data_IF_824908087498
#
_entry.id   IF_824908087498
#
_cell.length_a   1.000
_cell.length_b   1.000
_cell.length_c   1.000
_cell.angle_alpha   90.00
_cell.angle_beta   90.00
_cell.angle_gamma   90.00
#
_symmetry.space_group_name_H-M   'P 1'
#
loop_
_entity.id
_entity.type
_entity.pdbx_description
1 polymer ?
#
# COMPACT_ATOMS: atom_id res chain seq x y z
N UNK A 1 -0.74 -5.78 -13.77
CA UNK A 1 -1.01 -4.92 -15.53
C UNK A 1 -2.86 -5.44 -15.09
N UNK A 2 -3.58 -4.68 -14.72
CA UNK A 2 -5.46 -4.85 -14.68
C UNK A 2 -5.41 -6.20 -15.66
N UNK A 3 -6.30 -6.84 -14.97
CA UNK A 3 -6.95 -8.39 -15.51
C UNK A 3 -8.48 -8.43 -15.15
N UNK A 4 -9.03 -9.21 -15.65
CA UNK A 4 -10.86 -9.58 -15.41
C UNK A 4 -10.74 -10.17 -13.56
N UNK A 5 -9.89 -10.23 -12.85
CA UNK A 5 -9.74 -10.58 -12.00
C UNK A 5 -9.10 -9.82 -11.00
N UNK A 6 -8.29 -8.38 -11.60
CA UNK A 6 -7.89 -7.37 -10.67
C UNK A 6 -8.11 -6.10 -11.60
N UNK A 7 -8.94 -5.45 -11.47
CA UNK A 7 -9.37 -4.75 -12.46
C UNK A 7 -8.67 -3.36 -12.01
N UNK A 8 -7.93 -3.00 -10.78
CA UNK A 8 -7.33 -2.16 -10.49
C UNK A 8 -5.89 -2.28 -10.29
N UNK A 9 -4.93 -3.30 -10.31
CA UNK A 9 -3.47 -4.09 -10.87
C UNK A 9 -3.33 -3.69 -8.96
N UNK A 10 -4.34 -4.13 -8.05
CA UNK A 10 -4.14 -4.11 -6.61
C UNK A 10 -2.17 -5.43 -6.59
N UNK A 11 -2.48 -5.96 -7.03
CA UNK A 11 -0.81 -7.00 -7.10
C UNK A 11 0.29 -6.39 -7.11
N UNK A 12 0.34 -4.79 -8.03
CA UNK A 12 1.49 -4.28 -7.81
C UNK A 12 2.13 -3.72 -6.04
N UNK A 13 0.71 -3.50 -5.94
CA UNK A 13 0.92 -3.39 -4.06
C UNK A 13 1.62 -4.56 -2.87
N UNK A 14 0.99 -5.55 -3.40
CA UNK A 14 1.44 -6.78 -3.22
C UNK A 14 2.19 -7.09 -3.39
N UNK A 15 3.21 -7.05 -5.23
CA UNK A 15 4.54 -7.31 -4.86
C UNK A 15 5.42 -6.55 -4.79
N UNK A 16 5.44 -4.90 -4.39
CA UNK A 16 6.07 -3.88 -3.46
C UNK A 16 6.32 -4.27 -2.16
N UNK A 17 4.76 -4.85 -1.36
CA UNK A 17 5.35 -4.90 0.09
C UNK A 17 5.88 -6.12 0.34
N UNK A 18 6.09 -7.28 -0.54
CA UNK A 18 6.32 -8.61 -0.22
C UNK A 18 7.68 -9.16 0.15
N UNK A 19 8.80 -7.99 -0.44
CA UNK A 19 9.93 -7.92 0.06
C UNK A 19 10.33 -7.21 1.02
N UNK A 20 9.86 -6.63 2.01
CA UNK A 20 9.60 -5.64 2.82
C UNK A 20 9.17 -5.25 4.05
N UNK A 21 7.68 -6.09 4.20
CA UNK A 21 6.66 -6.01 4.83
C UNK A 21 7.25 -6.37 6.20
N UNK A 22 8.13 -7.45 6.61
CA UNK A 22 8.59 -7.67 8.11
C UNK A 22 9.87 -6.57 8.22
N UNK A 23 10.37 -5.90 7.53
CA UNK A 23 10.89 -4.66 8.02
C UNK A 23 10.09 -3.18 8.55
N UNK A 24 9.11 -3.45 7.63
CA UNK A 24 7.85 -2.55 7.83
C UNK A 24 7.31 -2.31 9.24
N UNK A 25 6.87 -3.10 9.24
CA UNK A 25 6.28 -4.20 10.78
C UNK A 25 7.57 -3.54 12.12
N UNK A 26 8.59 -3.73 11.71
CA UNK A 26 9.90 -3.64 12.78
C UNK A 26 9.93 -1.82 12.74
N UNK A 27 10.37 -1.06 11.94
CA UNK A 27 9.95 0.34 11.83
C UNK A 27 8.55 0.69 12.61
N UNK A 28 8.12 0.36 12.02
CA UNK A 28 6.86 1.22 12.77
C UNK A 28 6.49 0.78 14.03
N UNK A 29 6.56 -0.71 14.56
CA UNK A 29 6.96 -0.26 16.17
C UNK A 29 8.50 0.01 16.71
N UNK A 30 9.23 0.35 16.34
CA UNK A 30 9.96 1.30 16.40
C UNK A 30 10.04 2.80 17.09
N UNK A 31 9.04 3.16 15.84
CA UNK A 31 8.72 4.44 16.16
C UNK A 31 9.30 4.87 15.00
N UNK A 32 10.29 4.63 14.19
CA UNK A 32 11.08 5.05 13.05
C UNK A 32 11.41 4.20 12.01
N UNK A 33 10.71 5.05 10.86
CA UNK A 33 11.13 4.71 9.72
C UNK A 33 12.66 5.03 8.71
N UNK A 34 13.09 4.07 8.52
CA UNK A 34 14.08 4.05 7.48
C UNK A 34 14.17 3.93 5.99
N UNK A 35 13.15 2.62 6.19
CA UNK A 35 13.17 1.87 4.41
C UNK A 35 12.14 3.08 3.24
N UNK A 36 12.23 2.38 2.42
CA UNK A 36 11.18 3.28 1.03
C UNK A 36 10.02 2.64 0.94
N UNK A 37 9.19 2.53 1.96
CA UNK A 37 7.76 2.13 1.78
C UNK A 37 6.47 2.49 1.70
N UNK A 38 6.60 4.14 2.31
CA UNK A 38 5.55 4.57 2.68
C UNK A 38 4.25 4.63 1.52
N UNK A 39 4.84 4.85 0.13
CA UNK A 39 3.99 5.13 -1.15
C UNK A 39 3.02 3.67 -1.22
N UNK A 40 3.53 2.53 -0.94
CA UNK A 40 2.43 1.31 -1.28
C UNK A 40 2.16 0.60 -0.12
N UNK A 41 2.51 1.20 1.34
CA UNK A 41 1.93 0.81 2.83
C UNK A 41 0.91 1.67 3.25
N UNK A 42 1.34 2.52 2.83
CA UNK A 42 0.09 3.93 2.94
C UNK A 42 -0.01 4.27 2.14
N UNK A 43 -0.63 4.10 0.89
CA UNK A 43 -1.06 4.85 -0.76
C UNK A 43 -1.76 6.05 0.06
N UNK A 44 -1.99 7.44 -0.92
CA UNK A 44 -2.44 8.21 -0.96
C UNK A 44 -3.09 8.49 -1.95
N UNK A 45 -4.41 9.52 -2.17
CA UNK A 45 -4.92 9.88 -3.79
C UNK A 45 -4.22 9.94 -4.60
N UNK A 46 -4.16 9.41 -5.95
CA UNK A 46 -3.45 9.94 -7.08
C UNK A 46 -3.44 11.43 -7.35
N UNK A 47 -2.67 12.26 -7.41
CA UNK A 47 -2.24 13.51 -8.09
C UNK A 47 -2.76 14.39 -6.61
N UNK A 48 -2.22 13.94 -5.19
CA UNK A 48 -2.00 14.38 -3.96
C UNK A 48 -0.12 14.45 -4.02
N UNK A 49 0.60 13.21 -4.39
CA UNK A 49 2.14 13.29 -4.82
C UNK A 49 2.43 13.24 -6.06
N UNK A 50 3.59 14.39 -6.30
CA UNK A 50 4.02 14.51 -7.23
C UNK A 50 5.11 13.73 -8.24
N UNK A 51 5.81 12.65 -7.22
CA UNK A 51 7.00 11.37 -6.92
C UNK A 51 6.11 10.66 -8.32
N UNK A 52 7.14 10.36 -8.81
CA UNK A 52 6.83 8.84 -9.34
C UNK A 52 6.37 7.31 -8.95
N UNK A 53 7.33 7.11 -7.75
CA UNK A 53 6.29 6.42 -6.79
C UNK A 53 4.85 6.90 -6.02
N UNK A 54 5.02 7.97 -5.92
CA UNK A 54 3.54 8.17 -4.89
C UNK A 54 2.20 8.15 -6.65
N UNK A 55 2.45 8.71 -7.86
CA UNK A 55 1.65 8.46 -9.22
C UNK A 55 1.57 6.52 -9.33
N UNK A 56 2.71 5.80 -9.16
CA UNK A 56 2.49 4.58 -9.30
C UNK A 56 1.53 3.69 -7.96
N UNK A 57 1.71 4.17 -7.01
CA UNK A 57 0.93 3.42 -6.02
C UNK A 57 -0.45 4.53 -5.15
N UNK A 58 -0.46 5.50 -6.02
CA UNK A 58 -1.71 6.65 -5.90
C UNK A 58 -2.74 5.63 -5.86
N UNK A 59 -4.01 5.76 -5.44
CA UNK A 59 -5.41 5.07 -5.36
C UNK A 59 -5.95 6.44 -6.11
N UNK A 60 -6.94 5.69 -6.85
CA UNK A 60 -7.46 6.70 -7.98
C UNK A 60 -8.72 6.77 -7.94
N UNK A 61 -9.73 6.05 -7.21
CA UNK A 61 -11.05 6.23 -6.56
C UNK A 61 -11.83 5.32 -5.66
N UNK A 62 -12.94 5.80 -5.30
CA UNK A 62 -13.16 5.21 -3.87
C UNK A 62 -13.15 3.63 -4.01
N UNK A 63 -13.80 3.19 -5.50
CA UNK A 63 -13.67 1.79 -5.82
C UNK A 63 -12.54 0.83 -5.51
N UNK A 64 -11.80 1.72 -5.73
CA UNK A 64 -9.91 0.80 -5.99
C UNK A 64 -9.94 1.01 -4.50
N UNK A 65 -10.22 2.28 -3.35
CA UNK A 65 -9.57 2.23 -2.44
C UNK A 65 -10.33 0.86 -1.46
N UNK A 66 -11.74 0.97 -1.80
CA UNK A 66 -12.68 -0.08 -1.21
C UNK A 66 -12.16 -1.75 -1.54
N UNK A 67 -11.48 -2.06 -3.11
CA UNK A 67 -11.07 -2.98 -3.45
C UNK A 67 -9.51 -3.34 -2.69
N UNK A 68 -8.83 -2.34 -2.53
CA UNK A 68 -7.63 -2.31 -1.63
C UNK A 68 -7.92 -2.69 -0.19
N UNK A 69 -9.16 -2.07 0.67
CA UNK A 69 -9.13 -2.54 1.90
C UNK A 69 -9.94 -3.99 2.16
N UNK A 70 -10.65 -4.52 1.11
CA UNK A 70 -11.52 -5.63 1.31
C UNK A 70 -10.27 -6.62 0.84
N UNK A 71 -9.14 -6.27 -0.40
CA UNK A 71 -8.24 -7.33 -0.69
C UNK A 71 -7.63 -8.59 0.56
N UNK A 72 -8.07 -9.69 0.49
CA UNK A 72 -7.44 -10.60 1.57
C UNK A 72 -5.73 -10.30 2.28
N UNK A 73 -5.43 -9.52 1.86
CA UNK A 73 -3.60 -9.48 1.83
C UNK A 73 -3.92 -7.92 2.46
N UNK A 74 -4.18 -7.13 1.39
CA UNK A 74 -3.76 -5.62 1.79
C UNK A 74 -4.55 -5.05 2.68
N UNK A 75 -5.60 -5.11 3.32
CA UNK A 75 -6.76 -5.01 3.96
C UNK A 75 -5.87 -5.27 5.18
N UNK A 76 -5.82 -6.48 5.77
CA UNK A 76 -5.20 -7.03 7.35
C UNK A 76 -3.99 -6.59 7.57
N UNK A 77 -3.06 -6.10 6.30
CA UNK A 77 -1.51 -5.46 6.54
C UNK A 77 -1.92 -4.08 6.89
N UNK A 78 -2.79 -3.29 6.48
CA UNK A 78 -3.24 -1.60 6.91
C UNK A 78 -3.58 -1.95 7.87
N UNK A 79 -4.80 -2.68 8.22
CA UNK A 79 -5.07 -2.41 9.72
C UNK A 79 -3.67 -3.07 10.79
N UNK A 80 -2.83 -3.65 10.57
CA UNK A 80 -2.25 -4.24 11.17
C UNK A 80 -0.93 -2.95 11.25
N UNK A 81 -0.64 -2.40 10.30
CA UNK A 81 0.22 -1.21 10.18
C UNK A 81 -0.35 -0.20 10.82
N UNK A 82 -1.45 0.44 10.68
CA UNK A 82 -2.08 1.44 11.40
C UNK A 82 -2.47 1.06 13.16
N UNK A 83 -2.27 0.21 13.76
CA UNK A 83 -2.16 -0.18 14.78
C UNK A 83 -0.93 -0.29 15.67
N UNK A 84 0.01 -0.27 14.75
CA UNK A 84 1.58 -0.08 15.37
C UNK A 84 1.83 1.17 15.97
N UNK A 85 1.09 2.11 15.56
CA UNK A 85 1.63 3.53 15.65
C UNK A 85 0.10 4.13 16.19
#
# INVERSE_FOLDING_TARGET
MKSASDPFDLKRFVYAQAPVYRSVVEELRAGRKRGHWMWFVFPQLRGLGSSPLAVRYGISSLEEAQAYLQHDLLGPRLHECTGLV
#
